data_IF_817522179395
#
_entry.id   IF_817522179395
#
_cell.length_a   1.000
_cell.length_b   1.000
_cell.length_c   1.000
_cell.angle_alpha   90.00
_cell.angle_beta   90.00
_cell.angle_gamma   90.00
#
_symmetry.space_group_name_H-M   'P 1'
#
loop_
_entity.id
_entity.type
_entity.pdbx_description
1 polymer ?
#
# COMPACT_ATOMS: atom_id res chain seq x y z
N UNK A 1 -15.02 -6.51 -19.30
CA UNK A 1 -14.40 -7.10 -18.28
C UNK A 1 -13.49 -6.01 -17.64
N UNK A 2 -14.28 -5.35 -16.57
CA UNK A 2 -13.71 -4.71 -15.33
C UNK A 2 -12.31 -4.90 -14.75
N UNK A 3 -11.40 -4.74 -14.91
CA UNK A 3 -9.93 -5.21 -14.87
C UNK A 3 -9.77 -3.41 -13.58
N UNK A 4 -10.20 -3.92 -12.46
CA UNK A 4 -9.93 -2.93 -11.91
C UNK A 4 -9.20 -3.06 -10.41
N UNK A 5 -8.87 -4.67 -10.38
CA UNK A 5 -7.37 -5.02 -9.64
C UNK A 5 -6.07 -5.12 -10.32
N UNK A 6 -5.33 -4.21 -9.71
CA UNK A 6 -3.97 -3.94 -10.32
C UNK A 6 -3.09 -4.36 -9.42
N UNK A 7 -2.97 -5.63 -8.47
CA UNK A 7 -2.17 -6.07 -7.88
C UNK A 7 -1.43 -7.03 -8.54
N UNK A 8 -0.62 -6.70 -8.12
CA UNK A 8 1.24 -8.08 -8.99
C UNK A 8 1.46 -8.54 -7.49
N UNK A 9 1.74 -9.55 -8.08
CA UNK A 9 2.48 -11.12 -7.00
C UNK A 9 4.17 -11.39 -7.42
N UNK A 10 5.02 -11.05 -6.57
CA UNK A 10 6.08 -11.48 -6.36
C UNK A 10 6.54 -12.29 -5.66
N UNK A 11 7.11 -13.58 -6.07
CA UNK A 11 7.14 -14.73 -5.13
C UNK A 11 8.64 -13.95 -4.50
N UNK A 12 8.78 -14.31 -3.13
CA UNK A 12 9.78 -14.41 -2.71
C UNK A 12 9.76 -15.60 -1.08
N UNK A 13 10.95 -16.27 -1.21
CA UNK A 13 10.99 -17.31 -0.24
C UNK A 13 9.52 -18.18 -0.38
N UNK A 14 9.17 -18.34 -0.49
CA UNK A 14 7.74 -18.65 -0.24
C UNK A 14 6.52 -18.21 0.16
N UNK A 15 6.62 -16.84 0.19
CA UNK A 15 5.49 -16.11 0.04
C UNK A 15 5.15 -15.57 -0.70
N UNK A 16 4.55 -14.55 -0.91
CA UNK A 16 4.04 -13.88 -2.37
C UNK A 16 4.25 -11.90 -1.51
N UNK A 17 5.22 -10.91 -2.28
CA UNK A 17 4.98 -9.67 -2.43
C UNK A 17 3.79 -9.15 -2.84
N UNK A 18 2.72 -8.41 -2.49
CA UNK A 18 1.90 -8.07 -3.52
C UNK A 18 2.08 -6.54 -3.40
N UNK A 19 2.34 -6.12 -4.60
CA UNK A 19 2.31 -4.70 -5.13
C UNK A 19 1.12 -4.27 -5.79
N UNK A 20 0.90 -2.92 -5.66
CA UNK A 20 -0.73 -2.00 -6.72
C UNK A 20 0.20 -1.64 -7.59
N UNK A 21 -0.02 -1.77 -9.18
CA UNK A 21 0.41 -0.91 -9.96
C UNK A 21 -0.25 0.37 -10.32
N UNK A 22 0.49 1.15 -10.69
CA UNK A 22 0.27 2.87 -10.86
C UNK A 22 -0.30 2.56 -12.53
N UNK A 23 -1.20 3.68 -12.67
CA UNK A 23 -2.18 3.98 -14.24
C UNK A 23 -0.97 4.37 -15.03
N UNK A 24 0.20 4.99 -14.34
CA UNK A 24 1.39 5.40 -14.97
C UNK A 24 1.64 3.80 -15.96
N UNK A 25 2.09 2.68 -15.55
CA UNK A 25 2.64 1.66 -15.92
C UNK A 25 4.35 1.57 -15.72
N UNK A 26 4.57 1.79 -14.73
CA UNK A 26 6.38 2.00 -14.63
C UNK A 26 6.45 2.14 -13.39
N UNK A 27 5.61 2.10 -12.76
CA UNK A 27 5.54 2.19 -11.01
C UNK A 27 4.50 1.93 -10.28
N UNK A 28 4.84 1.58 -9.08
CA UNK A 28 3.40 1.11 -7.98
C UNK A 28 3.44 1.93 -6.40
N UNK A 29 2.31 2.03 -6.25
CA UNK A 29 1.94 2.63 -5.01
C UNK A 29 2.38 2.22 -4.08
N UNK A 30 3.56 3.23 -3.10
CA UNK A 30 3.59 3.26 -1.65
C UNK A 30 3.67 3.52 -0.73
N UNK A 31 3.13 3.17 0.64
CA UNK A 31 2.51 3.95 1.75
C UNK A 31 3.56 5.31 1.39
N UNK A 32 3.10 6.94 1.74
CA UNK A 32 3.72 7.68 2.09
C UNK A 32 3.20 8.59 3.23
N UNK A 33 4.15 8.27 4.28
CA UNK A 33 3.86 9.18 5.42
C UNK A 33 3.95 10.45 5.68
N UNK A 34 4.19 10.95 4.95
CA UNK A 34 4.51 12.58 4.29
C UNK A 34 2.96 12.93 4.71
N UNK A 35 1.77 12.43 3.44
CA UNK A 35 0.28 12.56 3.30
C UNK A 35 -0.28 12.28 4.83
N UNK A 36 -1.10 13.23 4.97
CA UNK A 36 -2.57 12.49 6.05
C UNK A 36 -3.31 11.56 5.75
N UNK A 37 -3.27 10.58 6.73
CA UNK A 37 -4.33 9.41 6.41
C UNK A 37 -5.76 10.18 6.49
N UNK A 38 -6.60 9.30 6.16
CA UNK A 38 -8.49 9.70 6.39
C UNK A 38 -9.08 8.44 7.10
N UNK A 39 -8.99 8.66 8.68
CA UNK A 39 -9.69 8.49 9.24
C UNK A 39 -11.02 7.76 9.42
N UNK A 40 -11.45 8.67 8.78
CA UNK A 40 -13.41 8.24 8.75
C UNK A 40 -13.90 6.87 7.58
N UNK A 41 -12.44 7.08 7.13
CA UNK A 41 -12.64 5.74 5.88
C UNK A 41 -11.35 4.81 5.89
N UNK A 42 -10.19 4.55 6.98
CA UNK A 42 -8.94 4.27 7.38
C UNK A 42 -8.32 3.89 5.56
N UNK A 43 -8.26 5.00 5.42
CA UNK A 43 -7.65 5.09 4.07
C UNK A 43 -6.35 5.38 4.02
N UNK A 44 -5.40 5.20 3.90
CA UNK A 44 -3.87 5.06 3.72
C UNK A 44 -2.86 5.91 2.90
N UNK A 45 -2.12 6.29 2.67
CA UNK A 45 -1.92 7.56 1.71
C UNK A 45 -0.84 6.83 0.89
N UNK A 46 -0.65 7.04 -0.27
CA UNK A 46 0.19 6.28 -1.15
C UNK A 46 0.69 6.73 -2.44
N UNK A 47 1.89 7.13 -2.38
CA UNK A 47 2.27 8.11 -3.63
C UNK A 47 3.37 6.53 -4.32
N UNK A 48 3.00 6.83 -6.20
CA UNK A 48 3.75 6.46 -6.72
C UNK A 48 5.17 6.64 -6.99
N UNK A 49 5.74 5.94 -7.07
CA UNK A 49 7.09 5.45 -6.67
C UNK A 49 7.76 6.16 -8.10
N UNK A 50 7.07 5.84 -9.03
CA UNK A 50 7.49 6.28 -10.67
C UNK A 50 7.07 7.80 -11.32
N UNK A 51 5.76 8.56 -10.55
CA UNK A 51 5.27 9.30 -10.98
C UNK A 51 5.11 10.32 -10.17
N UNK A 52 5.18 9.94 -8.82
CA UNK A 52 4.47 10.77 -7.81
C UNK A 52 3.12 10.63 -7.84
N UNK A 53 2.41 10.14 -8.55
CA UNK A 53 0.75 10.00 -8.24
C UNK A 53 0.25 9.58 -6.94
N UNK A 54 -0.69 10.09 -6.52
CA UNK A 54 -1.58 10.00 -4.55
C UNK A 54 -2.32 8.84 -5.30
N UNK A 55 -2.69 8.05 -4.26
CA UNK A 55 -3.82 7.28 -3.89
C UNK A 55 -4.04 7.00 -2.84
N UNK A 56 -5.13 6.36 -2.54
CA UNK A 56 -5.38 6.45 -0.95
C UNK A 56 -6.02 4.92 -1.30
N UNK A 57 -5.75 4.24 -0.24
CA UNK A 57 -6.37 2.64 0.03
C UNK A 57 -6.34 2.00 1.20
N UNK A 58 -7.40 1.10 1.84
CA UNK A 58 -7.60 0.55 3.15
C UNK A 58 -6.51 -0.60 3.39
N UNK A 59 -5.76 -1.19 2.49
CA UNK A 59 -4.73 -2.07 2.53
C UNK A 59 -3.46 -1.48 2.21
N UNK A 60 -2.73 -1.46 3.04
CA UNK A 60 -1.04 -0.66 3.04
C UNK A 60 -0.74 -1.64 1.73
N UNK A 61 0.27 -0.99 1.08
CA UNK A 61 1.18 -1.55 -0.12
C UNK A 61 3.08 -1.45 -0.13
N UNK A 62 3.61 -2.08 0.05
CA UNK A 62 3.32 -4.00 -0.55
C UNK A 62 2.80 -4.48 0.44
N UNK A 63 1.97 -5.66 0.35
CA UNK A 63 1.84 -6.41 1.57
C UNK A 63 1.88 -7.32 1.14
N UNK A 64 2.07 -8.80 2.27
CA UNK A 64 1.90 -10.62 1.86
C UNK A 64 1.31 -11.00 1.51
N UNK A 65 1.35 -11.92 0.22
CA UNK A 65 0.07 -12.79 0.75
C UNK A 65 0.51 -14.55 1.08
N UNK A 66 0.16 -14.77 1.68
CA UNK A 66 0.26 -16.27 2.29
C UNK A 66 -0.76 -16.82 2.31
N UNK A 67 -0.63 -18.62 1.83
CA UNK A 67 -1.80 -19.49 1.57
C UNK A 67 -3.35 -18.40 0.83
N UNK A 68 -3.18 -17.76 0.20
CA UNK A 68 -4.12 -17.07 -0.36
C UNK A 68 -5.20 -16.05 0.73
N UNK A 69 -3.97 -15.55 1.56
CA UNK A 69 -4.76 -14.34 2.35
C UNK A 69 -3.58 -13.45 2.77
N UNK A 70 -4.18 -12.51 2.34
CA UNK A 70 -3.38 -10.49 2.17
C UNK A 70 -2.90 -10.48 3.73
N UNK A 71 -1.68 -10.12 4.13
CA UNK A 71 -1.53 -8.90 5.38
C UNK A 71 -0.53 -7.80 5.11
N UNK A 72 -1.50 -7.15 6.11
CA UNK A 72 0.00 -5.75 5.69
C UNK A 72 1.07 -6.40 6.60
N UNK A 73 2.45 -5.83 5.56
CA UNK A 73 3.41 -5.48 6.08
C UNK A 73 3.43 -4.85 7.47
N UNK A 74 3.72 -5.41 8.35
CA UNK A 74 4.46 -4.54 9.91
C UNK A 74 5.04 -3.57 9.85
N UNK A 75 6.37 -3.72 8.60
CA UNK A 75 7.11 -2.63 8.53
C UNK A 75 6.58 -0.99 8.03
N UNK A 76 5.53 -1.56 7.09
CA UNK A 76 4.47 -0.70 6.39
C UNK A 76 3.47 0.20 7.56
N UNK A 77 3.39 -0.62 8.59
CA UNK A 77 2.25 -0.22 9.62
C UNK A 77 2.89 0.40 10.84
N UNK A 78 4.60 0.03 11.24
CA UNK A 78 5.38 0.95 12.06
C UNK A 78 5.53 2.04 12.08
N UNK A 79 5.37 3.22 11.09
CA UNK A 79 5.14 4.50 10.79
C UNK A 79 3.25 4.68 11.16
N UNK A 80 2.49 3.81 11.76
CA UNK A 80 1.59 3.96 12.32
C UNK A 80 1.29 4.36 14.23
N UNK A 81 2.61 4.78 13.89
CA UNK A 81 2.70 5.80 15.51
C UNK A 81 1.43 7.20 14.92
N UNK A 82 0.34 7.20 15.44
CA UNK A 82 -0.46 8.28 14.94
C UNK A 82 0.18 9.94 15.71
N UNK A 83 0.70 10.71 14.59
CA UNK A 83 1.32 11.80 15.26
C UNK A 83 0.22 12.94 15.73
N UNK A 84 -0.24 11.94 16.72
CA UNK A 84 -2.30 12.98 17.42
C UNK A 84 -1.56 12.86 19.02
N UNK A 85 -0.35 12.58 19.22
CA UNK A 85 0.15 12.94 20.58
C UNK A 85 0.89 14.28 20.66
N UNK A 86 0.46 15.50 20.28
CA UNK A 86 0.83 16.66 20.21
C UNK A 86 0.31 16.92 22.40
N UNK A 87 0.95 16.92 23.13
CA UNK A 87 1.21 17.43 24.14
C UNK A 87 0.73 18.75 24.35
#
# INVERSE_FOLDING_TARGET
>A
MNNSDKRVYFAVNGVERVEFECDCGKGYFRYDPTLKRIPVHNQIPHSCNACGKRAYFTIPYPAIRYKNRIFADSLTLSGFVDLDEES
#
